data_IF_549446827384
#
_entry.id   IF_549446827384
#
_cell.length_a   1.000
_cell.length_b   1.000
_cell.length_c   1.000
_cell.angle_alpha   90.00
_cell.angle_beta   90.00
_cell.angle_gamma   90.00
#
_symmetry.space_group_name_H-M   'P 1'
#
loop_
_entity.id
_entity.type
_entity.pdbx_description
1 polymer ?
#
# COMPACT_ATOMS: atom_id res chain seq x y z
N UNK A 1 21.52 -32.27 9.21
CA UNK A 1 20.58 -31.18 8.77
C UNK A 1 19.62 -30.87 9.75
N UNK A 2 18.96 -31.68 10.24
CA UNK A 2 17.49 -31.33 11.41
C UNK A 2 17.65 -29.91 12.10
N UNK A 3 18.64 -29.64 12.68
CA UNK A 3 19.50 -28.27 13.48
C UNK A 3 18.69 -26.76 12.33
N UNK A 4 19.93 -27.21 11.50
CA UNK A 4 19.74 -26.14 10.21
C UNK A 4 18.18 -25.95 9.90
N UNK A 5 17.40 -26.62 9.53
CA UNK A 5 16.40 -26.76 8.70
C UNK A 5 15.46 -26.12 9.66
N UNK A 6 15.27 -26.45 11.32
CA UNK A 6 14.54 -25.98 12.06
C UNK A 6 14.82 -24.19 12.47
N UNK A 7 15.92 -23.78 12.20
CA UNK A 7 16.34 -22.60 12.06
C UNK A 7 15.96 -21.58 11.04
N UNK A 8 16.06 -22.57 9.99
CA UNK A 8 15.16 -21.66 8.10
C UNK A 8 14.07 -21.60 8.58
N UNK A 9 12.74 -22.38 9.01
CA UNK A 9 11.92 -22.41 9.35
C UNK A 9 11.28 -21.39 10.52
N UNK A 10 12.21 -21.18 11.74
CA UNK A 10 11.77 -20.22 12.31
C UNK A 10 11.87 -18.86 11.54
N UNK A 11 13.14 -18.61 10.87
CA UNK A 11 13.30 -17.19 10.31
C UNK A 11 12.55 -17.13 9.28
N UNK A 12 11.86 -17.98 8.16
CA UNK A 12 11.18 -18.17 7.16
C UNK A 12 9.92 -17.53 7.65
N UNK A 13 8.91 -17.93 9.16
CA UNK A 13 8.04 -18.14 9.76
C UNK A 13 8.30 -16.62 10.22
N UNK A 14 8.77 -15.77 10.99
CA UNK A 14 9.09 -14.33 11.39
C UNK A 14 9.38 -13.17 10.12
N UNK A 15 9.63 -14.31 8.94
CA UNK A 15 9.58 -12.60 7.85
C UNK A 15 8.50 -12.97 6.97
N UNK A 16 7.65 -14.32 6.93
CA UNK A 16 6.45 -14.23 6.63
C UNK A 16 5.36 -13.77 7.19
N UNK A 17 5.41 -13.17 8.73
CA UNK A 17 4.35 -12.82 9.71
C UNK A 17 4.74 -11.14 9.49
N UNK A 18 6.07 -11.28 9.63
CA UNK A 18 6.41 -9.48 9.16
C UNK A 18 5.71 -8.77 7.97
N UNK A 19 6.38 -9.40 7.05
CA UNK A 19 5.71 -8.94 5.34
C UNK A 19 4.16 -8.85 4.76
N UNK A 20 3.54 -9.78 5.48
CA UNK A 20 1.98 -9.68 5.81
C UNK A 20 1.04 -8.24 6.47
N UNK A 21 1.57 -8.51 7.91
CA UNK A 21 1.62 -7.05 8.81
C UNK A 21 2.26 -6.26 8.33
N UNK A 22 3.13 -6.02 7.35
CA UNK A 22 3.73 -4.74 7.03
C UNK A 22 2.62 -4.29 5.69
N UNK A 23 2.51 -5.46 4.82
CA UNK A 23 1.92 -4.65 3.75
C UNK A 23 0.39 -4.38 4.10
N UNK A 24 -0.16 -5.31 5.35
CA UNK A 24 -1.22 -4.71 5.58
C UNK A 24 -1.79 -3.41 6.29
N UNK A 25 -0.41 -2.97 7.11
CA UNK A 25 -0.06 -1.35 7.51
C UNK A 25 -0.17 -0.16 6.68
N UNK A 26 0.95 -1.34 5.42
CA UNK A 26 0.73 0.02 4.48
C UNK A 26 -0.25 0.36 3.57
N UNK A 27 -1.40 -0.95 3.45
CA UNK A 27 -2.54 -0.62 2.89
C UNK A 27 -3.16 0.44 3.44
N UNK A 28 -3.28 0.04 4.83
CA UNK A 28 -3.96 0.66 5.92
C UNK A 28 -3.92 2.02 6.14
N UNK A 29 -2.36 2.35 6.22
CA UNK A 29 -1.37 3.47 6.34
C UNK A 29 -1.28 4.46 4.85
N UNK A 30 -1.07 3.90 3.98
CA UNK A 30 -0.89 4.35 2.68
C UNK A 30 -1.76 4.26 1.57
N UNK A 31 -3.24 3.28 1.86
CA UNK A 31 -3.88 3.59 1.12
C UNK A 31 -5.00 3.90 0.99
N UNK A 32 -4.53 5.45 0.86
CA UNK A 32 -5.72 6.59 1.19
C UNK A 32 -5.79 7.96 0.48
N UNK A 33 -4.64 8.30 -0.21
CA UNK A 33 -4.58 10.00 -0.32
C UNK A 33 -3.13 10.69 -1.15
N UNK A 34 -2.65 9.81 -1.97
CA UNK A 34 -1.73 10.39 -2.91
C UNK A 34 -1.23 9.71 -4.22
N UNK A 35 -2.50 9.18 -5.04
CA UNK A 35 -2.07 9.29 -6.37
C UNK A 35 -2.01 10.47 -6.52
N UNK A 36 -0.61 11.29 -6.65
CA UNK A 36 -0.07 12.31 -7.32
C UNK A 36 -0.30 12.72 -8.73
N UNK A 37 -1.33 13.01 -8.83
CA UNK A 37 -1.86 13.44 -10.43
C UNK A 37 -1.66 15.34 -10.12
N UNK A 38 -0.58 15.18 -10.08
CA UNK A 38 0.21 16.69 -10.38
C UNK A 38 0.58 16.75 -11.27
N UNK A 39 -0.14 17.45 -11.95
CA UNK A 39 -0.20 18.61 -13.36
C UNK A 39 -0.70 17.69 -15.06
N UNK A 40 -1.63 16.88 -14.48
CA UNK A 40 -2.86 16.42 -15.86
C UNK A 40 -3.86 17.10 -14.98
N UNK A 41 -4.19 18.17 -16.41
CA UNK A 41 -5.39 19.10 -16.39
C UNK A 41 -6.26 18.49 -17.15
N UNK A 42 -6.84 17.27 -16.57
CA UNK A 42 -8.09 17.13 -16.87
C UNK A 42 -9.47 17.89 -17.03
N UNK A 43 -9.90 18.46 -17.72
CA UNK A 43 -10.77 19.20 -18.08
C UNK A 43 -11.97 18.69 -17.29
N UNK A 44 -12.35 19.01 -16.07
CA UNK A 44 -13.56 18.07 -15.48
C UNK A 44 -14.66 18.16 -15.81
N UNK A 45 -15.00 17.12 -17.13
CA UNK A 45 -15.94 17.16 -17.47
C UNK A 45 -17.40 16.90 -16.80
N UNK A 46 -17.61 16.33 -15.29
CA UNK A 46 -18.56 15.87 -14.65
C UNK A 46 -18.05 16.24 -13.26
N UNK A 47 -18.31 17.74 -12.94
CA UNK A 47 -18.13 18.37 -11.28
C UNK A 47 -19.06 17.73 -10.21
N UNK A 48 -19.59 16.19 -10.81
CA UNK A 48 -19.86 16.32 -9.66
C UNK A 48 -19.46 14.30 -9.14
N UNK A 49 -18.11 14.20 -9.53
CA UNK A 49 -17.45 12.88 -9.72
C UNK A 49 -16.51 13.53 -8.14
N UNK A 50 -16.28 12.56 -7.38
CA UNK A 50 -15.48 12.48 -6.31
C UNK A 50 -13.79 12.55 -6.51
N UNK A 51 -13.87 12.76 -7.98
CA UNK A 51 -12.46 12.93 -8.26
C UNK A 51 -11.78 14.32 -8.60
N UNK A 52 -12.90 15.36 -9.10
CA UNK A 52 -12.69 16.45 -9.33
C UNK A 52 -13.02 17.57 -8.25
N UNK A 53 -11.68 18.26 -7.84
CA UNK A 53 -11.80 19.48 -6.65
C UNK A 53 -11.71 20.36 -7.36
N UNK A 54 -12.30 21.67 -6.90
CA UNK A 54 -12.53 22.75 -7.51
C UNK A 54 -11.60 23.22 -6.66
N UNK A 55 -10.41 23.63 -7.24
CA UNK A 55 -9.07 24.54 -6.05
C UNK A 55 -10.35 25.75 -6.38
N UNK A 56 -10.56 26.17 -4.96
CA UNK A 56 -11.02 27.70 -4.94
C UNK A 56 -10.07 28.40 -4.39
#
# INVERSE_FOLDING_TARGET
MLILARRFTVITLFAAVFAITFSAAVVRGGGGGAQSHFGANYTCLNVTSPFCTSVR
#
